data_IF_481584843542
#
_entry.id   IF_481584843542
#
_cell.length_a   1.000
_cell.length_b   1.000
_cell.length_c   1.000
_cell.angle_alpha   90.00
_cell.angle_beta   90.00
_cell.angle_gamma   90.00
#
_symmetry.space_group_name_H-M   'P 1'
#
loop_
_entity.id
_entity.type
_entity.pdbx_description
1 polymer ?
#
# COMPACT_ATOMS: atom_id res chain seq x y z
N UNK A 1 5.70 15.91 -14.87
CA UNK A 1 6.29 15.25 -13.74
C UNK A 1 7.06 16.02 -12.83
N UNK A 2 6.81 17.24 -12.59
CA UNK A 2 7.02 18.44 -11.30
C UNK A 2 5.54 18.01 -10.15
N UNK A 3 4.48 17.27 -11.00
CA UNK A 3 3.46 17.23 -9.69
C UNK A 3 3.63 15.79 -8.91
N UNK A 4 4.84 14.79 -9.14
CA UNK A 4 5.29 14.12 -8.23
C UNK A 4 6.19 14.31 -7.34
N UNK A 5 6.56 15.56 -6.68
CA UNK A 5 7.03 16.00 -6.04
C UNK A 5 6.12 15.91 -4.07
N UNK A 6 6.53 14.93 -3.37
CA UNK A 6 5.72 14.28 -2.40
C UNK A 6 6.70 13.43 -1.66
N UNK A 7 6.75 13.70 -0.21
CA UNK A 7 7.33 12.97 0.74
C UNK A 7 7.48 11.61 0.70
N UNK A 8 6.30 10.93 0.35
CA UNK A 8 6.22 9.58 0.06
C UNK A 8 5.68 8.90 -1.22
N UNK A 9 6.58 9.85 -2.45
CA UNK A 9 6.59 9.12 -3.53
C UNK A 9 8.25 9.54 -3.77
N UNK A 10 8.73 8.62 -4.59
CA UNK A 10 9.80 8.63 -5.31
C UNK A 10 10.10 10.11 -6.00
N UNK A 11 11.52 10.96 -5.44
CA UNK A 11 11.63 12.23 -6.39
C UNK A 11 12.33 11.62 -7.76
N UNK A 12 12.07 12.36 -8.72
CA UNK A 12 12.42 12.19 -10.14
C UNK A 12 13.55 13.35 -10.38
N UNK A 13 14.98 13.36 -10.45
CA UNK A 13 15.34 14.56 -10.90
C UNK A 13 16.00 14.87 -12.19
N UNK A 14 15.57 13.98 -13.15
CA UNK A 14 15.33 14.20 -15.06
C UNK A 14 15.58 12.81 -15.70
N UNK A 15 15.60 12.76 -16.61
CA UNK A 15 15.64 11.47 -17.22
C UNK A 15 15.85 11.88 -19.03
N UNK A 16 16.97 11.03 -19.65
CA UNK A 16 18.05 12.14 -20.77
C UNK A 16 17.75 10.48 -21.42
N UNK A 17 18.05 10.92 -22.94
CA UNK A 17 18.21 9.37 -24.00
C UNK A 17 20.24 10.16 -24.30
N UNK A 18 20.22 8.82 -24.41
CA UNK A 18 21.83 8.18 -24.99
C UNK A 18 21.72 8.09 -26.22
N UNK A 19 22.70 7.98 -26.98
CA UNK A 19 22.88 7.90 -28.46
C UNK A 19 22.74 6.40 -28.97
N UNK A 20 22.77 5.45 -28.37
CA UNK A 20 22.05 4.10 -28.49
C UNK A 20 20.89 4.17 -28.45
N UNK A 21 19.76 4.92 -27.64
CA UNK A 21 18.33 5.02 -27.78
C UNK A 21 18.11 4.51 -26.21
N UNK A 22 18.78 4.37 -25.46
CA UNK A 22 19.11 4.08 -23.82
C UNK A 22 18.32 5.22 -23.10
N UNK A 23 17.10 4.93 -22.59
CA UNK A 23 16.93 5.49 -21.30
C UNK A 23 17.08 5.43 -20.25
N UNK A 24 18.06 7.07 -19.61
CA UNK A 24 18.00 6.59 -18.18
C UNK A 24 17.27 7.79 -17.38
N UNK A 25 16.83 6.95 -16.30
CA UNK A 25 15.80 8.04 -15.25
C UNK A 25 16.81 8.29 -13.97
N UNK A 26 16.62 9.86 -13.48
CA UNK A 26 17.40 9.81 -12.57
C UNK A 26 16.68 10.15 -11.19
N UNK A 27 16.80 9.33 -10.30
CA UNK A 27 15.57 9.89 -9.36
C UNK A 27 16.58 9.40 -8.21
N UNK A 28 15.86 9.74 -6.93
CA UNK A 28 16.12 9.60 -5.34
C UNK A 28 16.29 8.34 -5.10
N UNK A 29 17.53 8.32 -4.39
CA UNK A 29 18.01 7.07 -4.04
C UNK A 29 17.54 6.35 -2.80
N UNK A 30 16.79 5.01 -2.36
CA UNK A 30 16.00 4.51 -1.45
C UNK A 30 17.02 3.45 -0.81
N UNK A 31 17.44 3.27 0.20
CA UNK A 31 18.29 2.31 1.32
C UNK A 31 18.03 0.75 0.76
N UNK A 32 16.43 0.43 0.78
CA UNK A 32 16.19 -0.85 0.76
C UNK A 32 14.78 -0.71 0.47
N UNK A 33 13.91 -1.96 -0.50
CA UNK A 33 12.30 -2.29 -0.77
C UNK A 33 12.38 -2.55 0.78
N UNK A 34 10.63 -2.66 0.71
CA UNK A 34 10.22 -3.18 1.93
C UNK A 34 10.20 -4.61 2.10
N UNK A 35 9.86 -5.53 1.11
CA UNK A 35 10.15 -6.69 1.41
C UNK A 35 11.05 -7.03 1.74
N UNK A 36 12.64 -6.52 1.12
CA UNK A 36 13.71 -7.35 1.63
C UNK A 36 14.12 -6.66 3.05
N UNK A 37 13.75 -5.00 3.57
CA UNK A 37 13.75 -4.76 4.83
C UNK A 37 12.96 -5.54 5.53
N UNK A 38 11.78 -6.33 5.61
CA UNK A 38 10.95 -6.98 6.67
C UNK A 38 11.55 -8.60 6.29
N UNK A 39 11.74 -9.35 5.18
CA UNK A 39 12.67 -10.08 5.33
C UNK A 39 13.94 -10.40 6.39
N UNK A 40 15.17 -9.17 6.68
CA UNK A 40 15.97 -9.09 7.09
C UNK A 40 15.07 -8.52 9.00
N UNK A 41 14.35 -8.03 9.27
CA UNK A 41 14.06 -7.20 10.17
C UNK A 41 13.25 -8.77 11.31
N UNK A 42 12.51 -9.75 10.49
CA UNK A 42 11.88 -10.89 10.97
C UNK A 42 12.52 -11.98 11.33
N UNK A 43 13.84 -11.54 10.90
CA UNK A 43 15.05 -12.57 11.56
C UNK A 43 15.30 -12.39 13.52
N UNK A 44 15.34 -11.37 13.46
CA UNK A 44 15.13 -10.69 14.83
C UNK A 44 14.29 -10.04 15.72
N UNK A 45 13.09 -9.63 15.05
CA UNK A 45 11.94 -8.78 15.58
C UNK A 45 10.94 -9.86 15.12
N UNK A 46 9.46 -9.54 15.89
CA UNK A 46 8.08 -9.94 15.47
C UNK A 46 7.74 -8.80 14.73
N UNK A 47 6.71 -8.89 13.68
CA UNK A 47 5.79 -7.98 13.08
C UNK A 47 5.03 -7.58 14.19
N UNK A 48 4.68 -6.60 14.28
CA UNK A 48 3.88 -5.71 14.97
C UNK A 48 2.76 -4.88 14.39
N UNK A 49 1.22 -4.88 15.01
CA UNK A 49 0.13 -3.74 14.56
C UNK A 49 0.74 -2.55 14.59
N UNK A 50 1.79 -1.82 15.30
CA UNK A 50 1.99 -1.00 15.68
C UNK A 50 2.70 -0.43 14.16
N UNK A 51 3.64 -1.23 13.99
CA UNK A 51 4.81 -1.04 12.97
C UNK A 51 3.70 -0.95 11.37
N UNK A 52 3.14 -2.37 11.44
CA UNK A 52 1.77 -2.08 10.30
C UNK A 52 1.14 -0.84 10.17
N UNK A 53 0.82 -0.26 11.29
CA UNK A 53 0.03 0.82 11.27
C UNK A 53 1.08 2.06 10.67
N UNK A 54 1.72 2.45 11.12
CA UNK A 54 3.36 2.91 10.35
C UNK A 54 3.55 2.76 9.07
N UNK A 55 3.79 1.97 8.12
CA UNK A 55 3.58 1.50 7.18
C UNK A 55 2.51 1.78 6.28
N UNK A 56 1.29 1.48 6.83
CA UNK A 56 -0.10 1.93 6.25
C UNK A 56 -0.15 3.49 5.87
N UNK A 57 0.25 4.00 7.08
CA UNK A 57 -0.16 5.46 7.11
C UNK A 57 0.80 6.21 6.06
N UNK A 58 2.37 5.63 5.95
CA UNK A 58 2.99 6.67 5.14
C UNK A 58 2.68 6.03 3.45
N UNK A 59 1.66 4.85 3.33
CA UNK A 59 1.10 4.67 2.00
C UNK A 59 0.14 5.15 1.37
N UNK A 60 -0.59 5.57 2.06
CA UNK A 60 -1.89 6.12 2.79
C UNK A 60 -1.36 7.98 2.11
N UNK A 61 -0.68 8.44 2.58
CA UNK A 61 -0.04 9.82 2.23
C UNK A 61 0.09 10.24 0.67
N UNK A 62 0.99 8.97 0.36
CA UNK A 62 1.36 8.66 -0.72
C UNK A 62 0.25 8.85 -1.95
N UNK A 63 -0.76 7.92 -1.91
CA UNK A 63 -1.73 6.91 -2.92
C UNK A 63 -2.97 8.44 -2.62
N UNK A 64 -2.92 9.36 -1.33
CA UNK A 64 -3.70 10.15 -1.36
C UNK A 64 -3.21 11.49 -2.64
N UNK A 65 -1.92 11.78 -2.35
CA UNK A 65 -1.00 12.69 -3.20
C UNK A 65 -1.66 12.20 -4.72
N UNK A 66 -1.20 10.55 -4.82
CA UNK A 66 -1.39 10.36 -6.11
C UNK A 66 -3.03 10.56 -6.58
N UNK A 67 -3.94 10.12 -5.89
CA UNK A 67 -5.69 10.89 -6.12
C UNK A 67 -5.49 12.45 -6.45
N UNK A 68 -4.90 13.30 -5.73
CA UNK A 68 -5.07 13.92 -6.18
C UNK A 68 -4.59 14.64 -7.33
N UNK A 69 -3.86 14.36 -7.79
CA UNK A 69 -3.20 13.61 -9.08
C UNK A 69 -3.63 13.13 -10.25
N UNK A 70 -4.94 12.75 -9.87
CA UNK A 70 -5.45 11.70 -11.00
C UNK A 70 -4.81 10.76 -11.55
N UNK A 71 -3.75 10.37 -10.61
CA UNK A 71 -3.00 8.78 -11.09
C UNK A 71 -3.30 7.55 -10.41
N UNK A 72 -3.43 6.51 -11.27
CA UNK A 72 -3.79 5.32 -10.77
C UNK A 72 -2.38 4.49 -10.77
N UNK A 73 -1.70 4.24 -9.33
CA UNK A 73 -0.80 3.27 -9.38
C UNK A 73 -0.33 2.24 -9.69
N UNK A 74 -1.41 1.08 -10.04
CA UNK A 74 -1.80 -0.41 -10.35
C UNK A 74 -1.20 -1.08 -9.51
N UNK A 75 0.18 -1.04 -9.23
CA UNK A 75 1.06 -2.07 -8.54
C UNK A 75 1.53 -2.14 -7.16
N UNK A 76 0.83 -1.40 -6.48
CA UNK A 76 1.28 -1.54 -4.71
C UNK A 76 1.35 -2.78 -4.30
N UNK A 77 2.66 -2.77 -3.70
CA UNK A 77 3.22 -3.87 -3.17
C UNK A 77 4.51 -4.18 -2.69
N UNK A 78 4.65 -4.96 -1.73
CA UNK A 78 6.14 -4.40 -0.91
C UNK A 78 7.45 -3.95 -1.63
N UNK A 79 7.63 -4.64 -3.02
CA UNK A 79 8.90 -4.24 -4.25
C UNK A 79 9.08 -2.81 -4.52
N UNK A 80 7.70 -2.33 -4.54
CA UNK A 80 7.56 -1.03 -4.82
C UNK A 80 7.28 -0.38 -3.85
N UNK A 81 7.39 0.01 -2.90
CA UNK A 81 7.71 0.70 -1.62
C UNK A 81 9.46 0.78 -0.57
N UNK A 82 9.67 1.64 -1.05
CA UNK A 82 11.67 2.04 -0.84
C UNK A 82 11.16 2.63 0.27
N UNK A 83 12.26 2.20 1.39
CA UNK A 83 12.82 3.12 2.79
C UNK A 83 13.96 3.83 2.62
N UNK A 84 14.03 5.00 3.12
CA UNK A 84 15.33 5.70 3.48
C UNK A 84 15.71 5.58 4.69
N UNK A 85 16.88 5.84 4.86
CA UNK A 85 17.65 5.99 6.33
C UNK A 85 16.91 6.25 7.77
N UNK A 86 15.51 6.99 7.37
CA UNK A 86 15.51 7.42 8.54
C UNK A 86 13.72 6.95 8.37
N UNK A 87 13.69 5.91 7.76
CA UNK A 87 12.63 4.55 7.60
C UNK A 87 11.37 5.76 7.49
N UNK A 88 11.75 6.61 6.33
CA UNK A 88 10.63 7.24 4.98
C UNK A 88 10.43 6.14 4.31
N UNK A 89 8.89 6.32 3.97
CA UNK A 89 8.56 5.17 3.04
C UNK A 89 8.08 6.19 1.55
N UNK A 90 8.41 5.39 0.89
CA UNK A 90 8.18 6.11 -0.79
C UNK A 90 7.26 5.17 -1.85
N UNK A 91 6.62 5.42 -2.29
CA UNK A 91 6.15 4.76 -3.77
C UNK A 91 6.71 5.26 -4.56
N UNK A 92 7.42 4.02 -5.74
CA UNK A 92 8.06 3.70 -6.59
C UNK A 92 7.75 3.02 -7.71
N UNK A 93 8.31 3.06 -8.85
CA UNK A 93 7.81 2.04 -10.39
C UNK A 93 6.02 2.57 -10.50
N UNK A 94 6.76 3.81 -11.16
CA UNK A 94 5.41 4.03 -11.94
C UNK A 94 4.72 3.47 -13.64
N UNK A 95 5.97 2.32 -14.09
CA UNK A 95 5.84 2.38 -15.30
C UNK A 95 4.57 1.82 -15.59
N UNK A 96 3.65 1.19 -14.70
CA UNK A 96 2.47 0.52 -15.08
C UNK A 96 1.30 1.88 -14.52
N UNK A 97 1.87 2.93 -14.49
CA UNK A 97 0.41 3.77 -13.15
C UNK A 97 -0.05 4.54 -14.37
N UNK A 98 -1.18 5.20 -14.52
CA UNK A 98 -1.60 5.40 -15.70
C UNK A 98 -2.75 7.50 -15.23
N UNK A 99 -2.28 7.97 -15.78
CA UNK A 99 -2.90 9.60 -15.33
C UNK A 99 -4.27 9.99 -16.19
N UNK A 100 -5.29 9.94 -15.53
CA UNK A 100 -6.85 10.15 -16.02
C UNK A 100 -7.31 11.33 -16.40
N UNK A 101 -6.53 12.19 -15.82
CA UNK A 101 -6.66 13.41 -15.95
C UNK A 101 -7.19 13.91 -17.39
N UNK A 102 -6.91 13.53 -18.41
CA UNK A 102 -7.45 13.46 -19.49
C UNK A 102 -8.50 13.02 -20.58
N UNK A 103 -9.36 12.39 -19.34
CA UNK A 103 -10.69 11.82 -19.52
C UNK A 103 -11.15 12.88 -18.88
N UNK A 104 -12.02 13.79 -19.67
CA UNK A 104 -13.00 14.79 -19.64
C UNK A 104 -14.38 14.01 -19.73
N UNK A 105 -15.45 14.39 -18.89
CA UNK A 105 -16.75 14.20 -19.51
C UNK A 105 -17.06 12.73 -19.57
N UNK A 106 -16.15 11.55 -19.11
CA UNK A 106 -16.81 10.32 -18.81
C UNK A 106 -17.21 10.44 -17.35
N UNK A 107 -18.46 9.54 -17.36
CA UNK A 107 -18.53 9.20 -15.59
C UNK A 107 -17.66 7.65 -15.20
N UNK A 108 -17.26 7.01 -16.18
CA UNK A 108 -16.81 5.36 -16.33
C UNK A 108 -16.27 5.23 -16.58
N UNK A 109 -14.83 4.37 -16.40
CA UNK A 109 -13.68 3.84 -17.34
C UNK A 109 -13.67 2.94 -17.36
N UNK A 110 -13.15 1.64 -17.99
CA UNK A 110 -12.69 0.22 -17.84
C UNK A 110 -10.79 0.36 -17.11
N UNK A 111 -11.23 -0.06 -15.84
CA UNK A 111 -9.18 -0.19 -15.71
C UNK A 111 -8.58 -0.85 -16.38
N UNK A 112 -7.33 -0.71 -16.77
CA UNK A 112 -6.31 -1.55 -17.96
C UNK A 112 -6.08 -2.55 -16.37
N UNK A 113 -5.69 -3.95 -17.71
CA UNK A 113 -4.90 -4.83 -16.58
C UNK A 113 -3.44 -4.71 -16.76
N UNK A 114 -3.21 -3.90 -15.42
CA UNK A 114 -1.60 -4.24 -15.14
C UNK A 114 -1.77 -4.52 -13.72
N UNK A 115 0.07 -4.39 -13.49
CA UNK A 115 0.42 -4.57 -12.25
C UNK A 115 0.77 -6.32 -11.73
N UNK A 116 0.60 -6.38 -10.74
CA UNK A 116 1.03 -7.75 -9.81
C UNK A 116 -0.44 -8.95 -9.32
N UNK A 117 -0.85 -9.99 -10.68
CA UNK A 117 -1.54 -10.23 -10.33
C UNK A 117 -2.47 -10.66 -9.05
N UNK A 118 -1.35 -11.25 -7.79
CA UNK A 118 -2.13 -11.23 -6.64
C UNK A 118 -2.41 -9.73 -6.01
N UNK A 119 -1.92 -9.03 -6.31
CA UNK A 119 -2.63 -7.71 -5.74
C UNK A 119 -3.81 -7.04 -6.29
N UNK A 120 -3.99 -7.38 -7.45
CA UNK A 120 -4.96 -6.70 -8.38
C UNK A 120 -6.44 -6.71 -7.50
N UNK A 121 -6.90 -5.70 -7.60
CA UNK A 121 -8.29 -5.50 -7.27
C UNK A 121 -9.35 -6.52 -8.52
N UNK A 122 -10.46 -7.04 -7.96
CA UNK A 122 -11.42 -7.75 -8.79
C UNK A 122 -12.10 -7.19 -10.20
N UNK A 123 -12.08 -5.80 -10.05
CA UNK A 123 -12.57 -5.15 -10.81
C UNK A 123 -11.83 -5.15 -12.43
N UNK A 124 -10.31 -4.96 -11.95
CA UNK A 124 -9.28 -5.05 -13.03
C UNK A 124 -9.05 -6.20 -13.33
N UNK A 125 -9.21 -7.22 -12.84
CA UNK A 125 -8.69 -8.87 -13.26
C UNK A 125 -10.16 -8.87 -14.55
N UNK A 126 -11.26 -8.60 -14.22
CA UNK A 126 -12.87 -8.38 -14.89
C UNK A 126 -12.66 -7.95 -16.15
N UNK A 127 -11.93 -6.34 -16.28
CA UNK A 127 -12.04 -5.20 -16.48
C UNK A 127 -13.60 -4.63 -16.51
N UNK A 128 -13.56 -4.68 -15.01
CA UNK A 128 -15.11 -3.93 -15.48
C UNK A 128 -15.35 -2.88 -15.01
N UNK A 129 -16.23 -1.70 -15.51
CA UNK A 129 -16.48 -0.79 -15.81
C UNK A 129 -16.36 0.14 -13.91
N UNK A 130 -15.92 1.11 -13.83
CA UNK A 130 -16.01 1.86 -12.30
C UNK A 130 -16.17 3.38 -12.86
N UNK A 131 -17.03 3.63 -11.74
CA UNK A 131 -16.89 5.20 -11.87
C UNK A 131 -15.42 5.65 -11.98
N UNK A 132 -15.10 6.93 -12.58
CA UNK A 132 -14.50 7.37 -12.55
C UNK A 132 -13.50 7.99 -10.96
N UNK A 133 -14.44 8.92 -10.41
CA UNK A 133 -14.75 9.23 -9.27
C UNK A 133 -13.81 8.06 -8.11
N UNK A 134 -14.00 7.05 -8.04
CA UNK A 134 -13.56 5.82 -7.92
C UNK A 134 -12.23 5.07 -7.82
N UNK A 135 -11.91 6.04 -8.96
CA UNK A 135 -10.25 5.18 -9.53
C UNK A 135 -9.16 4.60 -8.43
N UNK A 136 -8.93 5.31 -7.68
CA UNK A 136 -8.01 5.02 -6.35
C UNK A 136 -8.52 4.51 -5.54
N UNK A 137 -9.58 3.28 -5.43
CA UNK A 137 -9.84 2.47 -4.32
C UNK A 137 -9.31 1.33 -5.08
N UNK A 138 -8.49 0.97 -6.36
CA UNK A 138 -8.10 0.17 -6.62
C UNK A 138 -6.74 -0.02 -6.10
N UNK A 139 -6.20 1.03 -6.27
CA UNK A 139 -4.67 1.20 -5.22
C UNK A 139 -4.81 0.57 -3.63
N UNK A 140 -6.38 1.47 -3.04
CA UNK A 140 -6.74 0.73 -1.58
C UNK A 140 -7.07 -0.29 -1.61
N UNK A 141 -7.41 -1.22 -2.48
CA UNK A 141 -7.58 -2.78 -2.67
C UNK A 141 -6.49 -3.58 -1.99
N UNK A 142 -5.51 -3.20 -3.54
CA UNK A 142 -3.90 -3.47 -3.72
C UNK A 142 -3.29 -3.65 -1.75
N UNK A 143 -3.22 -2.35 -1.46
CA UNK A 143 -2.40 -2.16 -0.18
C UNK A 143 -3.46 -2.84 0.92
N UNK A 144 -4.57 -3.21 0.70
CA UNK A 144 -5.54 -4.13 1.55
C UNK A 144 -4.48 -5.54 1.75
N UNK A 145 -4.38 -6.09 0.42
CA UNK A 145 -3.53 -7.43 0.16
C UNK A 145 -2.23 -6.97 1.10
N UNK A 146 -1.74 -5.93 0.09
CA UNK A 146 0.02 -5.78 0.80
C UNK A 146 -0.20 -6.16 2.29
N UNK A 147 -1.06 -5.14 3.52
CA UNK A 147 -1.11 -5.38 4.39
C UNK A 147 -1.38 -6.76 5.12
N UNK A 148 -2.59 -7.24 4.60
CA UNK A 148 -2.90 -8.84 4.90
C UNK A 148 -1.37 -9.62 4.97
N UNK A 149 -1.08 -9.30 3.53
CA UNK A 149 0.36 -10.42 3.49
C UNK A 149 1.12 -10.56 4.40
N UNK A 150 1.80 -8.95 4.96
CA UNK A 150 2.87 -8.73 5.32
C UNK A 150 2.38 -9.21 6.87
N UNK A 151 1.21 -8.98 7.29
CA UNK A 151 0.99 -8.96 8.66
C UNK A 151 0.51 -10.64 9.19
N UNK A 152 -0.05 -11.75 7.67
CA UNK A 152 0.00 -13.01 8.04
C UNK A 152 0.94 -13.94 7.78
N UNK A 153 1.56 -13.52 6.37
CA UNK A 153 2.97 -14.62 5.59
C UNK A 153 2.24 -14.99 4.90
N UNK A 154 0.78 -14.71 4.11
CA UNK A 154 0.41 -15.28 3.06
C UNK A 154 -0.66 -14.32 2.40
N UNK A 155 -1.22 -14.64 1.30
CA UNK A 155 -2.00 -14.01 0.71
C UNK A 155 -3.32 -13.75 1.14
N UNK A 156 -4.25 -13.18 0.70
CA UNK A 156 -5.67 -13.12 1.54
C UNK A 156 -6.60 -14.04 0.29
N UNK A 157 -7.45 -14.57 0.80
CA UNK A 157 -8.61 -15.49 -0.28
C UNK A 157 -7.78 -16.79 -0.68
N UNK A 158 -7.14 -17.25 0.15
CA UNK A 158 -6.04 -18.86 0.31
C UNK A 158 -5.47 -18.52 -1.43
N UNK A 159 -5.14 -17.36 -1.58
CA UNK A 159 -4.26 -17.58 -3.14
C UNK A 159 -3.04 -18.19 -2.70
N UNK A 160 -2.64 -18.88 -3.98
CA UNK A 160 -1.21 -20.04 -3.89
C UNK A 160 -0.40 -19.54 -5.06
N UNK A 161 1.01 -19.62 -5.20
CA UNK A 161 2.16 -19.35 -5.99
C UNK A 161 0.95 -19.84 -7.20
N UNK A 162 1.08 -21.14 -7.30
CA UNK A 162 0.11 -22.15 -8.36
C UNK A 162 -1.02 -20.94 -9.31
N UNK A 163 -1.51 -20.06 -8.09
CA UNK A 163 -2.78 -19.42 -9.10
C UNK A 163 -1.76 -18.01 -10.32
N UNK A 164 -1.22 -17.71 -9.69
CA UNK A 164 -0.56 -16.44 -10.59
C UNK A 164 -0.50 -16.21 -11.55
N UNK A 165 -1.17 -17.20 -12.28
CA UNK A 165 -1.15 -17.28 -14.15
C UNK A 165 -2.29 -17.72 -14.48
N UNK A 166 -3.02 -17.55 -13.30
CA UNK A 166 -4.65 -17.60 -14.09
C UNK A 166 -5.70 -16.92 -13.19
N UNK A 167 -6.25 -15.79 -14.06
CA UNK A 167 -7.13 -15.17 -13.55
C UNK A 167 -8.12 -15.22 -13.03
N UNK A 168 -8.81 -16.49 -14.10
CA UNK A 168 -10.13 -16.68 -13.57
C UNK A 168 -9.90 -17.40 -12.16
N UNK A 169 -9.04 -18.44 -12.01
CA UNK A 169 -8.95 -18.98 -10.65
C UNK A 169 -8.72 -17.89 -9.59
N UNK A 170 -7.98 -16.65 -9.99
CA UNK A 170 -7.33 -16.04 -8.84
C UNK A 170 -8.96 -14.92 -8.77
N UNK A 171 -9.75 -14.38 -9.45
CA UNK A 171 -10.96 -14.03 -9.26
C UNK A 171 -12.12 -14.73 -8.50
N UNK A 172 -12.15 -16.18 -9.04
CA UNK A 172 -13.36 -17.19 -8.61
C UNK A 172 -12.81 -16.82 -6.76
N UNK A 173 -11.17 -16.96 -6.52
CA UNK A 173 -10.86 -16.86 -4.98
C UNK A 173 -11.49 -16.08 -4.53
N UNK A 174 -10.80 -14.72 -4.82
CA UNK A 174 -10.86 -13.27 -4.28
C UNK A 174 -12.90 -13.11 -3.85
N UNK A 175 -13.42 -13.91 -4.95
CA UNK A 175 -14.97 -13.60 -4.38
C UNK A 175 -15.07 -14.83 -3.44
N UNK A 176 -14.23 -15.63 -2.99
CA UNK A 176 -14.47 -16.32 -1.13
C UNK A 176 -14.27 -15.56 -0.51
N UNK A 177 -14.76 -15.63 0.58
CA UNK A 177 -14.62 -14.75 2.16
C UNK A 177 -12.88 -14.92 2.64
N UNK A 178 -12.65 -13.98 3.07
CA UNK A 178 -11.17 -14.17 3.35
C UNK A 178 -11.48 -14.05 4.63
N UNK A 179 -10.64 -14.95 5.32
CA UNK A 179 -10.20 -14.80 7.39
C UNK A 179 -9.19 -14.32 7.48
N UNK A 180 -8.81 -13.95 7.95
CA UNK A 180 -7.84 -13.50 9.47
C UNK A 180 -7.35 -14.92 9.60
N UNK A 181 -6.17 -15.55 9.16
CA UNK A 181 -5.84 -16.55 9.70
C UNK A 181 -5.06 -16.63 10.81
N UNK A 182 -5.70 -17.22 11.97
CA UNK A 182 -4.90 -16.67 13.23
C UNK A 182 -3.33 -17.22 13.93
N UNK A 183 -2.72 -17.01 13.50
CA UNK A 183 -1.11 -17.31 13.72
C UNK A 183 -0.91 -17.09 15.41
N UNK A 184 -1.39 -17.15 16.77
CA UNK A 184 -1.30 -16.93 17.80
C UNK A 184 -0.84 -15.24 18.14
N UNK A 185 -1.23 -14.56 17.45
CA UNK A 185 -0.97 -12.75 17.57
C UNK A 185 -2.82 -12.54 17.37
N UNK A 186 -3.09 -11.55 18.76
CA UNK A 186 -4.04 -11.11 18.42
C UNK A 186 -4.13 -9.96 17.90
N UNK A 187 -4.61 -9.55 16.44
CA UNK A 187 -4.28 -8.14 16.01
C UNK A 187 -6.10 -7.50 16.72
N UNK A 188 -5.62 -6.18 16.62
CA UNK A 188 -7.14 -5.14 16.76
C UNK A 188 -8.43 -5.53 15.81
N UNK A 189 -9.39 -5.55 16.90
CA UNK A 189 -10.97 -5.27 15.93
C UNK A 189 -10.59 -4.22 14.98
N UNK A 190 -10.22 -2.94 15.42
CA UNK A 190 -9.75 -2.08 14.46
C UNK A 190 -8.66 -2.33 13.33
N UNK A 191 -7.66 -2.69 13.65
CA UNK A 191 -6.94 -3.32 12.50
C UNK A 191 -7.73 -4.59 10.88
N UNK A 192 -8.35 -5.33 12.13
CA UNK A 192 -9.26 -6.54 11.55
C UNK A 192 -10.28 -5.50 10.46
N UNK A 193 -11.13 -4.56 11.18
CA UNK A 193 -12.35 -3.64 10.50
C UNK A 193 -11.55 -2.79 8.80
N UNK A 194 -10.47 -2.26 9.32
CA UNK A 194 -9.91 -1.32 8.53
C UNK A 194 -9.58 -2.65 7.40
N UNK A 195 -8.74 -3.62 7.97
CA UNK A 195 -8.62 -4.93 6.34
C UNK A 195 -9.99 -5.25 5.38
N UNK A 196 -10.99 -5.15 6.46
CA UNK A 196 -12.19 -5.12 5.65
C UNK A 196 -12.76 -4.06 4.53
N UNK A 197 -12.34 -3.10 5.31
CA UNK A 197 -12.54 -2.01 4.54
C UNK A 197 -12.02 -1.84 3.46
N UNK A 198 -10.33 -2.29 3.25
CA UNK A 198 -9.87 -2.10 1.83
C UNK A 198 -10.04 -3.42 1.19
N UNK A 199 -10.23 -4.50 1.78
CA UNK A 199 -10.27 -5.49 0.48
C UNK A 199 -12.08 -5.81 0.38
N UNK A 200 -12.60 -5.23 0.71
CA UNK A 200 -14.27 -5.04 0.14
C UNK A 200 -14.32 -5.28 -1.65
N UNK A 201 -14.81 -6.25 -2.07
CA UNK A 201 -14.68 -6.37 -3.32
C UNK A 201 -15.32 -6.04 -3.80
N UNK A 202 -16.83 -5.05 -3.56
CA UNK A 202 -17.49 -4.32 -4.55
C UNK A 202 -16.90 -2.65 -4.10
N UNK A 203 -16.68 -2.18 -5.33
CA UNK A 203 -15.60 -0.89 -5.58
C UNK A 203 -16.62 0.18 -5.19
N UNK A 204 -17.98 0.13 -5.30
CA UNK A 204 -18.96 1.01 -4.97
C UNK A 204 -19.09 0.90 -3.10
N UNK A 205 -18.83 -0.30 -2.43
CA UNK A 205 -19.01 -0.02 -1.11
C UNK A 205 -17.31 0.02 -0.40
N UNK A 206 -16.43 -0.14 -1.35
CA UNK A 206 -14.69 -0.21 -1.02
C UNK A 206 -14.70 1.43 -0.37
N UNK A 207 -13.79 1.30 0.91
CA UNK A 207 -13.66 2.34 1.40
C UNK A 207 -12.63 3.46 0.40
N UNK A 208 -12.83 4.77 0.66
CA UNK A 208 -12.33 5.69 -0.55
C UNK A 208 -10.80 5.99 0.97
N UNK A 209 -10.14 7.11 -0.04
CA UNK A 209 -8.75 7.73 0.66
C UNK A 209 -8.99 8.49 1.63
N UNK A 210 -9.98 8.89 1.67
CA UNK A 210 -10.63 10.04 2.65
C UNK A 210 -11.10 9.65 3.85
N UNK A 211 -11.82 8.56 4.02
CA UNK A 211 -12.46 7.78 4.90
C UNK A 211 -11.26 6.70 5.47
N UNK A 212 -10.41 6.27 4.23
CA UNK A 212 -9.44 5.18 4.61
C UNK A 212 -8.01 6.00 5.73
N UNK A 213 -8.16 7.18 5.54
CA UNK A 213 -7.07 8.05 6.46
C UNK A 213 -7.56 9.15 7.82
N UNK A 214 -9.01 8.80 7.65
CA UNK A 214 -9.77 8.76 8.54
C UNK A 214 -10.39 8.21 10.03
N UNK A 215 -9.79 6.70 9.04
CA UNK A 215 -10.04 5.47 10.08
C UNK A 215 -9.57 5.33 11.19
N UNK A 216 -10.37 4.89 12.17
CA UNK A 216 -9.85 4.77 14.06
C UNK A 216 -8.45 4.24 13.93
N UNK A 217 -7.78 2.93 13.00
CA UNK A 217 -6.63 2.24 13.33
C UNK A 217 -5.77 3.17 12.79
N UNK A 218 -5.91 3.97 11.59
CA UNK A 218 -4.53 4.75 11.07
C UNK A 218 -4.82 6.02 11.80
N UNK A 219 -5.48 6.74 12.03
CA UNK A 219 -5.65 7.61 13.25
C UNK A 219 -4.37 7.89 14.71
N UNK A 220 -4.09 6.27 15.08
CA UNK A 220 -2.96 5.71 15.42
C UNK A 220 -1.43 6.45 15.39
N UNK A 221 -1.17 6.17 13.56
CA UNK A 221 0.08 6.21 13.10
C UNK A 221 0.15 8.00 13.31
N UNK A 222 -0.61 9.15 13.47
CA UNK A 222 -0.18 10.36 13.44
C UNK A 222 0.66 10.54 14.70
N UNK A 223 0.28 9.83 15.47
CA UNK A 223 0.55 9.97 16.99
C UNK A 223 2.62 9.51 16.81
N UNK A 224 2.37 8.00 16.10
CA UNK A 224 3.90 7.61 15.61
C UNK A 224 4.68 8.24 15.12
N UNK A 225 3.97 9.53 13.88
CA UNK A 225 4.77 10.42 12.95
C UNK A 225 5.44 11.34 13.94
N UNK A 226 4.36 12.11 14.99
CA UNK A 226 5.12 12.94 15.80
C UNK A 226 6.03 12.33 16.90
N UNK A 227 6.03 11.51 17.17
CA UNK A 227 6.99 11.01 18.15
C UNK A 227 8.42 10.55 17.54
N UNK A 228 8.48 9.80 16.10
CA UNK A 228 9.35 10.03 14.68
C UNK A 228 10.24 11.32 15.00
N UNK A 229 9.63 12.39 14.73
CA UNK A 229 10.19 13.75 14.90
C UNK A 229 11.12 13.71 16.18
N UNK A 230 10.77 13.66 17.11
CA UNK A 230 11.48 13.99 18.56
C UNK A 230 12.34 12.86 18.47
N UNK A 231 12.49 11.56 17.95
CA UNK A 231 13.67 10.60 17.91
C UNK A 231 14.83 10.44 16.77
N UNK A 232 15.37 11.87 16.90
CA UNK A 232 16.52 11.93 15.91
C UNK A 232 17.29 10.09 15.68
N UNK A 233 17.49 9.20 16.01
CA UNK A 233 17.72 7.52 15.74
C UNK A 233 16.75 6.75 15.30
N UNK A 234 16.70 6.68 14.14
CA UNK A 234 15.95 5.87 13.76
C UNK A 234 15.71 4.03 13.75
N UNK A 235 17.27 3.35 14.48
CA UNK A 235 17.28 2.29 15.13
C UNK A 235 16.41 2.54 16.40
N UNK A 236 16.64 3.25 17.04
CA UNK A 236 15.81 3.42 18.75
C UNK A 236 14.28 3.87 18.14
N UNK A 237 13.75 4.27 17.29
CA UNK A 237 12.14 4.50 16.88
C UNK A 237 12.27 3.34 16.08
N UNK A 238 12.64 2.29 15.20
CA UNK A 238 12.33 1.42 15.47
C UNK A 238 11.91 0.21 15.91
N UNK A 239 13.17 0.17 17.06
CA UNK A 239 13.16 -0.84 18.60
C UNK A 239 11.61 -0.23 19.13
N UNK A 240 10.98 0.68 19.34
CA UNK A 240 10.17 1.16 19.89
C UNK A 240 8.37 0.97 19.66
N UNK A 241 8.84 0.69 17.65
CA UNK A 241 7.85 0.11 16.84
C UNK A 241 7.14 -1.31 16.74
N UNK A 242 8.52 -1.88 17.18
CA UNK A 242 9.02 -3.63 17.33
C UNK A 242 8.19 -4.08 18.93
N UNK A 243 8.63 -3.22 19.46
CA UNK A 243 8.50 -3.63 21.04
C UNK A 243 7.04 -3.37 21.13
N UNK A 244 6.73 -2.29 20.92
CA UNK A 244 5.45 -2.03 21.49
C UNK A 244 4.20 -2.60 21.08
N UNK A 245 3.70 -3.63 22.55
CA UNK A 245 2.32 -4.42 22.37
C UNK A 245 1.49 -3.33 21.92
N UNK A 246 0.35 -3.65 21.16
CA UNK A 246 -1.03 -3.20 20.88
C UNK A 246 -1.15 -2.53 22.18
N UNK A 247 -1.65 -3.23 23.47
CA UNK A 247 -1.86 -2.51 24.52
C UNK A 247 -1.30 -1.17 25.15
N UNK A 248 -0.75 -0.64 24.48
CA UNK A 248 0.25 0.88 24.81
C UNK A 248 -0.09 1.10 23.74
N UNK A 249 -0.35 1.27 22.11
CA UNK A 249 -1.30 1.73 21.28
C UNK A 249 -2.69 2.19 21.44
N UNK A 250 -3.13 1.50 22.41
CA UNK A 250 -4.79 2.22 23.22
C UNK A 250 -4.35 3.34 24.22
N UNK A 251 -3.05 3.94 24.30
CA UNK A 251 -3.02 4.41 25.33
C UNK A 251 -3.04 6.11 24.78
N UNK A 252 -2.94 6.11 23.73
CA UNK A 252 -2.50 7.17 23.24
C UNK A 252 -3.98 7.67 22.01
N UNK A 253 -5.16 6.89 22.13
CA UNK A 253 -6.03 7.12 21.21
C UNK A 253 -7.42 6.96 22.23
N UNK A 254 -7.28 6.88 23.54
CA UNK A 254 -8.16 7.57 24.58
C UNK A 254 -7.88 8.71 25.49
#
# INVERSE_FOLDING_TARGET
MEILHYKNIISLYGSYLKENEDQFIVMERGKMDLKNFLSNLLKRYTYTETFACYICYQVLEGLKHLYKCNIIHYDIKPNNIILDDYLNLKIIDFSTSENISGIKGLSEIIPKYKGTSFYMAPEVIKKEKIKVKDFHKIDLFSLGVMLYRLTFGFYPFNLEREDADNDDIIYQRINSDWKAKNKGTEFSKYFLDFLNCLLEKDINKRINIFDAMNHYWVQGAKILMEEKENIYNANVFLTSLLTDNFLNFNRYIF
#
